data_IF_530457257552
#
_entry.id   IF_530457257552
#
_cell.length_a   1.000
_cell.length_b   1.000
_cell.length_c   1.000
_cell.angle_alpha   90.00
_cell.angle_beta   90.00
_cell.angle_gamma   90.00
#
_symmetry.space_group_name_H-M   'P 1'
#
loop_
_entity.id
_entity.type
_entity.pdbx_description
1 polymer ?
#
# COMPACT_ATOMS: atom_id res chain seq x y z
N UNK A 1 24.48 -55.91 -17.30
CA UNK A 1 23.38 -55.50 -17.22
C UNK A 1 22.70 -54.81 -16.32
N UNK A 2 22.38 -55.35 -15.07
CA UNK A 2 22.10 -54.72 -13.54
C UNK A 2 22.58 -53.67 -13.04
N UNK A 3 23.94 -53.38 -13.50
CA UNK A 3 24.79 -52.25 -12.62
C UNK A 3 24.47 -50.92 -13.84
N UNK A 4 24.49 -51.39 -15.15
CA UNK A 4 23.72 -50.34 -16.34
C UNK A 4 22.41 -49.72 -16.16
N UNK A 5 21.17 -50.74 -16.12
CA UNK A 5 19.60 -50.39 -15.20
C UNK A 5 19.55 -49.42 -14.04
N UNK A 6 20.71 -49.66 -12.50
CA UNK A 6 20.56 -49.17 -11.44
C UNK A 6 21.34 -47.49 -11.86
N UNK A 7 22.55 -47.60 -12.34
CA UNK A 7 23.05 -46.25 -12.73
C UNK A 7 21.83 -45.18 -13.71
N UNK A 8 21.25 -45.73 -14.99
CA UNK A 8 19.75 -45.12 -15.27
C UNK A 8 18.96 -44.46 -14.68
N UNK A 9 18.38 -45.27 -13.41
CA UNK A 9 17.57 -45.36 -12.66
C UNK A 9 17.97 -43.72 -11.64
N UNK A 10 19.14 -44.20 -10.91
CA UNK A 10 19.56 -42.98 -10.37
C UNK A 10 20.01 -41.83 -10.88
N UNK A 11 20.25 -42.05 -12.18
CA UNK A 11 19.86 -40.50 -13.17
C UNK A 11 19.03 -40.07 -13.42
N UNK A 12 17.74 -40.40 -13.43
CA UNK A 12 16.72 -40.31 -14.25
C UNK A 12 16.28 -39.51 -12.25
N UNK A 13 16.26 -40.42 -11.06
CA UNK A 13 15.67 -40.00 -10.00
C UNK A 13 16.79 -38.49 -9.70
N UNK A 14 18.01 -38.54 -9.95
CA UNK A 14 18.72 -36.93 -10.00
C UNK A 14 17.49 -35.56 -10.63
N UNK A 15 17.63 -36.46 -11.88
CA UNK A 15 17.17 -35.26 -13.12
C UNK A 15 15.48 -34.90 -12.74
N UNK A 16 15.05 -35.71 -11.92
CA UNK A 16 13.27 -35.47 -11.24
C UNK A 16 13.59 -34.59 -10.29
N UNK A 17 14.29 -35.21 -9.49
CA UNK A 17 14.57 -34.08 -8.02
C UNK A 17 15.65 -32.77 -8.58
N UNK A 18 16.00 -32.49 -9.66
CA UNK A 18 16.54 -31.22 -10.07
C UNK A 18 15.79 -30.71 -10.63
N UNK A 19 14.42 -31.14 -11.32
CA UNK A 19 13.32 -30.42 -12.19
C UNK A 19 12.16 -30.41 -11.01
N UNK A 20 12.35 -31.17 -10.08
CA UNK A 20 10.70 -30.57 -8.68
C UNK A 20 11.70 -29.22 -7.95
N UNK A 21 13.61 -29.44 -7.91
CA UNK A 21 13.66 -28.26 -6.93
C UNK A 21 13.74 -27.15 -8.12
N UNK A 22 13.92 -26.91 -9.27
CA UNK A 22 13.56 -25.97 -10.33
C UNK A 22 12.24 -25.16 -10.04
N UNK A 23 11.53 -26.21 -10.37
CA UNK A 23 9.77 -25.77 -10.26
C UNK A 23 9.39 -25.25 -8.77
N UNK A 24 10.41 -26.04 -7.67
CA UNK A 24 10.35 -24.91 -6.36
C UNK A 24 10.89 -24.19 -6.24
N UNK A 25 11.72 -23.80 -7.18
CA UNK A 25 12.68 -22.43 -7.03
C UNK A 25 12.12 -21.18 -7.88
N UNK A 26 11.06 -21.96 -8.82
CA UNK A 26 10.39 -20.59 -9.37
C UNK A 26 9.13 -20.04 -8.41
N UNK A 27 9.75 -19.93 -7.47
CA UNK A 27 8.96 -18.61 -6.65
C UNK A 27 8.93 -17.35 -7.21
N UNK A 28 7.96 -17.31 -8.03
CA UNK A 28 7.66 -16.27 -8.79
C UNK A 28 8.48 -14.60 -7.65
N UNK A 29 9.54 -13.90 -8.02
CA UNK A 29 10.12 -13.02 -7.36
C UNK A 29 8.94 -11.53 -7.64
N UNK A 30 8.27 -11.90 -6.95
CA UNK A 30 7.80 -10.25 -6.88
C UNK A 30 8.13 -9.18 -7.43
N UNK A 31 8.25 -8.62 -8.76
CA UNK A 31 9.35 -7.35 -8.84
C UNK A 31 8.79 -6.44 -8.24
N UNK A 32 9.95 -5.63 -6.83
CA UNK A 32 10.23 -4.75 -6.34
C UNK A 32 9.57 -3.45 -7.22
N UNK A 33 8.81 -2.62 -6.32
CA UNK A 33 8.52 -1.30 -6.87
C UNK A 33 10.29 -0.55 -6.96
N UNK A 34 10.33 -0.19 -8.40
CA UNK A 34 11.81 0.45 -7.81
C UNK A 34 11.94 2.06 -8.54
N UNK A 35 12.17 2.85 -7.96
CA UNK A 35 12.16 4.17 -8.48
C UNK A 35 13.20 4.42 -9.50
N UNK A 36 12.75 5.04 -10.29
CA UNK A 36 13.32 5.97 -11.41
C UNK A 36 13.14 7.42 -11.62
N UNK A 37 14.17 7.78 -12.53
CA UNK A 37 14.34 9.38 -13.02
C UNK A 37 12.28 9.64 -13.53
N UNK A 38 11.70 10.27 -13.03
CA UNK A 38 10.47 10.80 -14.09
C UNK A 38 10.33 10.59 -15.29
N UNK A 39 9.47 9.98 -15.92
CA UNK A 39 9.28 10.61 -17.64
C UNK A 39 8.04 11.51 -17.96
N UNK A 40 8.44 12.87 -18.02
CA UNK A 40 7.56 13.83 -18.67
C UNK A 40 6.61 13.78 -19.42
N UNK A 41 7.34 12.79 -20.70
CA UNK A 41 6.45 12.48 -21.96
C UNK A 41 5.11 11.95 -21.78
N UNK A 42 4.99 10.84 -20.93
CA UNK A 42 3.82 9.77 -20.63
C UNK A 42 3.69 9.80 -18.64
N UNK A 43 2.00 10.09 -18.98
CA UNK A 43 1.45 10.35 -17.95
C UNK A 43 -0.12 9.50 -17.56
N UNK A 44 -0.15 8.65 -16.36
CA UNK A 44 -1.75 7.92 -16.33
C UNK A 44 -2.94 9.06 -16.81
N UNK A 45 -3.51 8.54 -18.12
CA UNK A 45 -4.74 8.57 -18.20
C UNK A 45 -6.20 8.77 -17.32
N UNK A 46 -5.95 7.90 -16.30
CA UNK A 46 -6.86 7.54 -15.64
C UNK A 46 -6.31 6.88 -14.37
N UNK A 47 -6.54 7.51 -12.84
CA UNK A 47 -6.40 6.91 -11.38
C UNK A 47 -7.41 6.66 -10.49
N UNK A 48 -7.80 6.04 -10.12
CA UNK A 48 -8.75 5.52 -9.22
C UNK A 48 -8.56 4.51 -8.12
N UNK A 49 -8.92 5.31 -6.89
CA UNK A 49 -9.87 4.06 -5.99
C UNK A 49 -10.93 4.70 -5.64
N UNK A 50 -11.93 3.46 -4.89
CA UNK A 50 -12.88 3.42 -4.57
C UNK A 50 -13.21 2.98 -3.28
N UNK A 51 -14.20 3.13 -2.34
CA UNK A 51 -14.70 2.26 -1.51
C UNK A 51 -16.39 2.38 -1.75
N UNK A 52 -17.13 1.16 -1.70
CA UNK A 52 -18.61 1.05 -2.03
C UNK A 52 -19.50 0.36 -1.04
N UNK A 53 -20.62 0.84 -0.50
CA UNK A 53 -21.38 -0.25 -0.07
C UNK A 53 -22.10 -0.73 -0.50
N UNK A 54 -21.83 -2.46 -1.12
CA UNK A 54 -22.66 -3.30 -1.75
C UNK A 54 -24.03 -3.52 -0.89
N UNK A 55 -24.35 -4.03 -0.48
CA UNK A 55 -25.67 -4.43 0.18
C UNK A 55 -25.50 -4.74 1.95
N UNK A 56 -26.55 -4.79 2.79
CA UNK A 56 -26.69 -6.25 3.57
C UNK A 56 -26.51 -7.11 3.84
N UNK A 57 -26.07 -8.10 4.27
CA UNK A 57 -25.85 -9.55 3.90
C UNK A 57 -26.56 -10.41 5.01
N UNK A 58 -27.43 -11.14 5.40
CA UNK A 58 -27.89 -11.78 6.65
C UNK A 58 -27.16 -11.85 7.51
N UNK A 59 -27.59 -11.34 9.20
CA UNK A 59 -26.49 -12.04 10.38
C UNK A 59 -26.39 -10.22 10.57
N UNK A 60 -26.67 -9.42 10.66
CA UNK A 60 -26.19 -7.65 10.66
C UNK A 60 -24.24 -8.01 10.07
N UNK A 61 -24.46 -7.86 9.52
CA UNK A 61 -23.03 -7.98 8.23
C UNK A 61 -23.24 -7.00 6.64
N UNK A 62 -22.13 -6.64 6.56
CA UNK A 62 -22.67 -5.75 5.30
C UNK A 62 -21.49 -6.24 4.09
N UNK A 63 -21.41 -5.83 2.94
CA UNK A 63 -20.06 -6.38 1.86
C UNK A 63 -20.05 -4.84 1.40
N UNK A 64 -18.57 -4.33 1.54
CA UNK A 64 -17.45 -3.44 1.00
C UNK A 64 -16.81 -3.96 -0.26
N UNK A 65 -17.42 -3.20 -1.17
CA UNK A 65 -16.77 -3.52 -2.24
C UNK A 65 -15.27 -1.98 -2.90
N UNK A 66 -13.80 -2.63 -3.03
CA UNK A 66 -12.95 -2.23 -2.97
C UNK A 66 -12.08 -2.17 -3.91
N UNK A 67 -11.84 -1.13 -4.87
CA UNK A 67 -11.75 -1.10 -6.21
C UNK A 67 -10.41 -0.15 -6.36
N UNK A 68 -9.45 -0.46 -7.13
CA UNK A 68 -8.44 0.51 -7.49
C UNK A 68 -7.58 0.40 -9.11
N UNK A 69 -7.99 1.43 -9.96
CA UNK A 69 -7.25 1.18 -11.29
C UNK A 69 -6.11 1.99 -11.98
N UNK A 70 -5.86 1.63 -12.76
CA UNK A 70 -4.89 2.76 -13.36
C UNK A 70 -5.09 2.82 -14.96
N UNK A 71 -4.89 3.96 -15.97
CA UNK A 71 -4.92 3.53 -17.63
C UNK A 71 -3.57 4.25 -17.96
N UNK A 72 -3.50 4.20 -19.06
CA UNK A 72 -2.65 4.96 -19.95
C UNK A 72 -2.65 4.57 -21.71
N UNK A 73 -2.20 5.58 -22.54
CA UNK A 73 -2.86 5.78 -23.72
C UNK A 73 -1.51 4.92 -24.32
N UNK A 74 -0.54 4.03 -23.75
CA UNK A 74 0.18 3.23 -23.99
C UNK A 74 0.59 2.41 -23.20
N UNK A 75 0.77 0.68 -24.51
CA UNK A 75 1.50 0.05 -23.39
C UNK A 75 2.82 0.54 -22.81
N UNK A 76 3.30 0.14 -21.51
CA UNK A 76 4.68 0.27 -20.96
C UNK A 76 5.45 -0.71 -20.80
N UNK A 77 6.65 -0.88 -20.40
CA UNK A 77 7.24 -2.19 -20.37
C UNK A 77 6.94 -3.03 -19.25
N UNK A 78 6.93 -2.74 -18.01
CA UNK A 78 6.09 -2.87 -16.77
C UNK A 78 5.03 -2.09 -16.24
N UNK A 79 3.91 -2.57 -15.64
CA UNK A 79 3.11 -2.11 -14.63
C UNK A 79 3.33 -2.43 -13.42
N UNK A 80 3.04 -1.81 -12.31
CA UNK A 80 2.40 -1.99 -10.92
C UNK A 80 2.08 -1.08 -9.95
N UNK A 81 0.70 -1.50 -9.50
CA UNK A 81 -0.30 -1.36 -8.74
C UNK A 81 -0.65 -2.01 -7.64
N UNK A 82 -0.40 -1.05 -6.47
CA UNK A 82 -0.44 -1.83 -4.99
C UNK A 82 -2.09 -0.75 -4.38
N UNK A 83 -2.51 -1.45 -3.70
CA UNK A 83 -3.62 -0.76 -2.83
C UNK A 83 -3.76 -1.38 -1.91
N UNK A 84 -3.96 -0.62 0.07
CA UNK A 84 -3.88 -0.86 0.65
C UNK A 84 -5.64 0.05 1.48
N UNK A 85 -5.58 -1.56 1.78
CA UNK A 85 -7.02 -0.95 3.19
C UNK A 85 -7.07 -0.70 4.32
N UNK A 86 -7.40 0.36 5.02
CA UNK A 86 -7.39 0.62 6.59
C UNK A 86 -8.88 0.26 7.25
N UNK A 87 -8.78 -0.27 7.71
CA UNK A 87 -10.05 0.00 8.77
C UNK A 87 -9.90 0.50 10.18
N UNK A 88 -10.34 1.39 10.46
CA UNK A 88 -10.20 1.99 11.96
C UNK A 88 -9.19 2.24 12.07
N UNK A 89 -7.99 2.69 11.02
CA UNK A 89 -6.57 2.96 11.17
C UNK A 89 -5.72 1.52 11.51
N UNK A 90 -6.39 0.14 11.09
CA UNK A 90 -5.63 -1.02 11.35
C UNK A 90 -5.65 -1.59 9.64
N UNK A 91 -4.41 -2.00 9.23
CA UNK A 91 -4.32 -2.59 8.08
C UNK A 91 -5.77 -3.87 7.95
N UNK A 92 -6.62 -3.70 6.84
CA UNK A 92 -7.47 -4.68 6.98
C UNK A 92 -6.89 -5.69 5.29
N UNK A 93 -6.31 -5.15 4.60
CA UNK A 93 -5.93 -5.79 3.51
C UNK A 93 -5.09 -5.02 2.29
N UNK A 94 -4.34 -5.88 1.78
CA UNK A 94 -3.54 -5.54 0.32
C UNK A 94 -3.83 -6.27 -0.70
N UNK A 95 -3.82 -5.40 -1.43
CA UNK A 95 -3.91 -6.03 -3.44
C UNK A 95 -2.98 -5.09 -4.31
N UNK A 96 -2.50 -6.18 -4.92
CA UNK A 96 -1.19 -5.89 -5.89
C UNK A 96 -1.42 -6.24 -7.28
N UNK A 97 -1.03 -6.10 -8.07
CA UNK A 97 -0.61 -6.84 -9.10
C UNK A 97 0.09 -6.10 -10.12
N UNK A 98 1.33 -6.53 -10.52
CA UNK A 98 2.48 -6.28 -11.62
C UNK A 98 1.80 -6.83 -13.12
N UNK A 99 2.46 -6.29 -14.28
CA UNK A 99 1.92 -6.98 -15.03
C UNK A 99 2.76 -6.13 -16.29
N UNK A 100 3.36 -6.74 -17.15
CA UNK A 100 3.87 -6.49 -18.58
C UNK A 100 3.33 -5.84 -19.43
N UNK A 101 3.90 -5.13 -20.36
CA UNK A 101 3.01 -4.87 -21.91
C UNK A 101 1.58 -4.78 -21.87
N UNK A 102 1.42 -3.43 -20.54
CA UNK A 102 -0.43 -3.97 -20.78
C UNK A 102 -0.91 -2.15 -20.37
N UNK A 103 -2.06 -1.70 -20.87
CA UNK A 103 -2.55 -0.20 -20.12
C UNK A 103 -3.04 -0.14 -19.21
N UNK A 104 -4.05 -1.33 -18.74
CA UNK A 104 -4.68 -1.10 -17.52
C UNK A 104 -4.58 -2.09 -16.62
N UNK A 105 -4.22 -1.36 -15.16
CA UNK A 105 -4.30 -2.36 -14.45
C UNK A 105 -5.78 -2.24 -13.40
N UNK A 106 -6.75 -3.46 -13.07
CA UNK A 106 -8.10 -3.19 -12.10
C UNK A 106 -7.60 -3.98 -11.07
N UNK A 107 -7.74 -3.52 -10.06
CA UNK A 107 -7.97 -4.48 -8.51
C UNK A 107 -9.29 -4.44 -8.14
N UNK A 108 -9.72 -5.46 -7.63
CA UNK A 108 -10.87 -5.79 -6.78
C UNK A 108 -10.98 -6.78 -5.77
N UNK A 109 -11.82 -6.50 -4.87
CA UNK A 109 -11.53 -7.56 -3.48
C UNK A 109 -13.45 -6.91 -3.66
N UNK A 110 -14.17 -8.31 -2.84
CA UNK A 110 -15.36 -7.93 -2.12
C UNK A 110 -15.07 -8.30 -0.71
N UNK A 111 -15.52 -8.08 0.09
CA UNK A 111 -15.14 -8.45 1.71
C UNK A 111 -16.62 -8.29 2.38
N UNK A 112 -16.62 -9.57 2.99
CA UNK A 112 -17.90 -9.26 4.58
C UNK A 112 -17.36 -8.24 5.62
N UNK A 113 -17.79 -7.24 5.99
CA UNK A 113 -17.65 -6.86 7.51
C UNK A 113 -19.02 -6.88 8.63
N UNK A 114 -18.88 -6.65 9.78
CA UNK A 114 -20.09 -6.48 10.57
C UNK A 114 -19.54 -4.73 11.41
N UNK A 115 -20.15 -4.08 12.27
CA UNK A 115 -20.09 -3.15 13.16
C UNK A 115 -19.72 -2.00 12.12
N UNK A 116 -20.10 -0.80 13.00
CA UNK A 116 -19.68 0.86 12.51
C UNK A 116 -18.63 1.39 12.42
N UNK A 117 -18.13 1.28 10.82
CA UNK A 117 -16.63 1.75 10.86
C UNK A 117 -15.94 2.61 9.78
N UNK A 118 -14.69 3.14 9.91
CA UNK A 118 -14.05 3.94 8.87
C UNK A 118 -13.39 3.21 7.73
N UNK A 119 -13.40 3.13 6.82
CA UNK A 119 -12.55 2.72 5.75
C UNK A 119 -11.62 3.41 4.97
N UNK A 120 -10.53 3.45 4.84
CA UNK A 120 -9.38 4.31 4.31
C UNK A 120 -8.96 3.65 3.16
N UNK A 121 -8.63 3.83 1.77
CA UNK A 121 -8.02 3.14 1.07
C UNK A 121 -7.03 4.22 0.62
N UNK A 122 -5.78 3.53 0.30
CA UNK A 122 -4.33 4.18 -0.75
C UNK A 122 -3.94 3.52 -1.34
N UNK A 123 -3.86 4.23 -2.88
CA UNK A 123 -3.15 2.94 -3.72
C UNK A 123 -1.64 3.96 -4.53
N UNK A 124 -1.09 3.33 -5.05
CA UNK A 124 0.20 3.86 -5.67
C UNK A 124 0.17 3.04 -7.26
N UNK A 125 0.29 3.63 -8.27
CA UNK A 125 0.43 3.35 -9.70
C UNK A 125 0.97 3.56 -9.99
N UNK A 126 2.24 2.51 -10.70
CA UNK A 126 3.68 2.76 -10.91
C UNK A 126 3.95 2.29 -12.06
N UNK A 127 4.60 2.76 -12.95
CA UNK A 127 4.86 2.26 -14.39
C UNK A 127 6.38 2.14 -14.67
N UNK A 128 7.16 1.70 -15.44
CA UNK A 128 8.33 1.09 -15.82
C UNK A 128 8.79 1.58 -17.38
N UNK A 129 9.40 2.40 -17.80
CA UNK A 129 9.25 2.34 -19.30
C UNK A 129 11.29 2.25 -19.60
N UNK A 130 11.29 1.51 -20.68
CA UNK A 130 13.03 1.48 -21.05
C UNK A 130 12.81 1.98 -22.40
N UNK A 131 14.04 2.77 -22.67
CA UNK A 131 14.09 3.26 -23.53
C UNK A 131 15.55 2.67 -24.36
N UNK A 132 15.25 2.95 -25.44
CA UNK A 132 17.16 2.29 -26.65
C UNK A 132 18.23 3.76 -25.43
N UNK A 133 19.26 2.57 -25.71
CA UNK A 133 20.49 2.99 -24.67
C UNK A 133 20.69 2.36 -23.47
N UNK A 134 19.23 1.72 -22.28
CA UNK A 134 19.45 1.33 -21.21
C UNK A 134 18.91 2.27 -20.38
N UNK A 135 18.37 3.26 -20.88
CA UNK A 135 17.66 4.30 -19.85
C UNK A 135 16.31 3.77 -19.33
N UNK A 136 16.26 3.83 -18.21
CA UNK A 136 14.91 3.77 -17.32
C UNK A 136 14.25 4.83 -16.60
N UNK A 137 13.00 4.74 -16.91
CA UNK A 137 12.35 6.04 -16.06
C UNK A 137 10.84 5.40 -15.74
N UNK A 138 10.38 6.21 -15.13
CA UNK A 138 9.46 5.58 -13.79
C UNK A 138 8.31 7.00 -14.16
N UNK A 139 6.92 6.57 -13.99
CA UNK A 139 5.69 7.35 -13.78
C UNK A 139 5.23 6.66 -12.96
N UNK A 140 4.61 7.42 -12.06
CA UNK A 140 3.89 7.28 -11.07
C UNK A 140 2.74 8.66 -10.12
N UNK A 141 1.31 7.48 -9.80
CA UNK A 141 0.39 8.62 -9.35
C UNK A 141 -0.41 7.83 -8.05
N UNK A 142 -0.52 8.41 -7.08
CA UNK A 142 -1.57 8.12 -6.22
C UNK A 142 -3.12 7.94 -6.42
N UNK A 143 -3.85 7.08 -5.80
CA UNK A 143 -5.77 7.83 -5.70
C UNK A 143 -5.85 7.29 -4.52
N UNK A 144 -7.01 7.92 -3.88
CA UNK A 144 -7.57 7.58 -2.41
C UNK A 144 -8.56 7.41 -2.74
N UNK A 145 -9.13 6.76 -1.37
CA UNK A 145 -10.82 6.71 -1.03
C UNK A 145 -10.79 6.62 0.27
N UNK A 146 -12.37 7.06 0.95
CA UNK A 146 -12.83 7.06 2.54
C UNK A 146 -13.91 6.47 2.29
N UNK A 147 -14.83 5.88 3.16
CA UNK A 147 -16.05 5.15 3.16
C UNK A 147 -16.12 5.29 5.09
N UNK A 148 -17.17 5.98 5.44
CA UNK A 148 -17.83 5.50 6.78
C UNK A 148 -19.35 5.05 6.42
N UNK A 149 -19.70 3.11 6.96
CA UNK A 149 -20.31 2.57 7.36
C UNK A 149 -20.88 2.63 8.88
N UNK A 150 -22.28 2.64 8.57
CA UNK A 150 -22.83 2.54 10.11
C UNK A 150 -23.76 1.63 10.23
N UNK A 151 -23.24 0.27 10.40
CA UNK A 151 -24.16 -0.61 11.26
C UNK A 151 -24.52 -0.26 12.73
N UNK A 152 -25.86 -0.06 12.83
CA UNK A 152 -26.31 0.41 14.48
C UNK A 152 -27.57 -0.56 14.70
N UNK A 153 -27.74 -1.19 15.66
CA UNK A 153 -29.31 -1.91 15.74
C UNK A 153 -31.04 -1.09 15.40
N UNK A 154 -30.53 0.20 15.62
CA UNK A 154 -31.46 1.40 15.70
C UNK A 154 -31.38 1.93 14.68
N UNK A 155 -30.92 1.74 13.43
CA UNK A 155 -31.01 2.73 11.94
C UNK A 155 -30.39 1.94 11.25
N UNK A 156 -31.11 2.02 9.78
CA UNK A 156 -30.70 1.36 8.77
C UNK A 156 -29.30 1.61 8.64
N UNK A 157 -28.91 -0.19 7.80
CA UNK A 157 -27.35 0.46 7.36
C UNK A 157 -27.43 1.23 6.15
N UNK A 158 -26.25 2.05 6.61
CA UNK A 158 -26.00 3.43 5.99
C UNK A 158 -24.68 3.78 5.20
N UNK A 159 -24.08 4.56 4.44
CA UNK A 159 -22.75 4.96 4.25
C UNK A 159 -22.86 6.28 3.66
N UNK A 160 -21.46 7.13 4.07
CA UNK A 160 -21.19 7.67 3.39
C UNK A 160 -19.74 8.31 3.36
N UNK A 161 -19.07 9.12 2.59
CA UNK A 161 -18.01 9.70 2.59
C UNK A 161 -18.01 11.30 3.18
N UNK A 162 -18.65 11.99 3.24
CA UNK A 162 -19.01 13.09 3.61
C UNK A 162 -20.41 13.09 4.53
N UNK A 163 -20.28 14.00 5.50
CA UNK A 163 -21.48 13.94 6.71
C UNK A 163 -22.57 15.21 5.45
N UNK A 164 -23.40 14.47 5.72
CA UNK A 164 -24.66 15.31 5.06
C UNK A 164 -25.86 15.68 6.03
N UNK A 165 -25.67 15.19 7.31
CA UNK A 165 -26.51 15.26 8.59
C UNK A 165 -25.65 15.74 9.97
N UNK A 166 -26.66 16.14 10.29
CA UNK A 166 -26.12 15.79 11.87
C UNK A 166 -25.68 14.98 12.94
N UNK A 167 -26.34 13.71 12.35
CA UNK A 167 -26.07 12.75 12.86
C UNK A 167 -24.98 11.74 12.04
N UNK A 168 -24.65 12.44 10.75
CA UNK A 168 -23.77 11.38 10.05
C UNK A 168 -22.62 12.43 10.77
N UNK A 169 -22.46 13.67 10.99
CA UNK A 169 -21.35 14.32 11.70
C UNK A 169 -20.94 13.90 12.93
N UNK A 170 -21.87 13.30 13.63
CA UNK A 170 -21.88 12.53 15.28
C UNK A 170 -20.94 11.56 15.15
N UNK A 171 -21.21 10.58 13.89
CA UNK A 171 -20.78 9.16 13.77
C UNK A 171 -19.74 9.16 13.70
N UNK A 172 -19.35 9.82 12.50
CA UNK A 172 -17.89 10.63 11.81
C UNK A 172 -16.99 10.90 13.34
N UNK A 173 -17.45 11.80 14.33
CA UNK A 173 -16.74 12.26 14.89
C UNK A 173 -16.42 11.17 16.05
N UNK A 174 -17.31 10.16 16.43
CA UNK A 174 -17.28 9.24 17.47
C UNK A 174 -16.40 7.91 17.04
N UNK A 175 -16.53 7.92 15.54
CA UNK A 175 -15.13 6.95 14.57
C UNK A 175 -14.05 7.63 14.79
N UNK A 176 -14.15 8.91 14.41
CA UNK A 176 -12.28 9.03 14.32
C UNK A 176 -12.01 9.26 15.33
N UNK A 177 -12.32 10.16 16.76
CA UNK A 177 -11.89 9.86 17.69
C UNK A 177 -11.52 8.62 18.42
N UNK A 178 -12.66 7.61 18.47
CA UNK A 178 -11.90 6.80 19.03
C UNK A 178 -10.70 6.09 18.05
N UNK A 179 -10.65 6.30 16.59
CA UNK A 179 -9.65 5.84 15.98
C UNK A 179 -8.23 6.73 16.30
N UNK A 180 -8.42 7.98 16.36
CA UNK A 180 -6.95 8.40 16.49
C UNK A 180 -6.53 8.52 17.95
N UNK A 181 -8.02 8.19 18.60
CA UNK A 181 -7.11 7.32 20.66
C UNK A 181 -6.47 6.23 20.73
N UNK A 182 -6.54 5.14 19.37
CA UNK A 182 -6.22 4.13 19.40
C UNK A 182 -4.56 4.35 18.77
N UNK A 183 -4.50 5.09 17.16
CA UNK A 183 -3.31 5.49 17.00
C UNK A 183 -2.55 6.40 17.51
N UNK A 184 -3.06 7.10 18.46
CA UNK A 184 -2.30 8.21 18.84
C UNK A 184 -1.53 7.47 19.88
N UNK A 185 -2.14 6.30 20.39
CA UNK A 185 -1.41 5.12 21.77
C UNK A 185 -0.25 4.72 21.43
N UNK A 186 -0.62 4.01 19.65
CA UNK A 186 0.63 3.20 19.66
C UNK A 186 1.96 3.67 18.60
N UNK A 187 1.28 5.13 18.26
CA UNK A 187 2.51 5.96 18.03
C UNK A 187 3.25 6.58 18.99
N UNK A 188 2.43 6.65 19.91
CA UNK A 188 3.20 7.22 20.99
C UNK A 188 4.50 6.76 21.71
N UNK A 189 4.02 5.12 21.99
CA UNK A 189 4.45 3.63 22.38
C UNK A 189 5.90 3.81 20.98
N UNK A 190 6.14 3.52 20.15
CA UNK A 190 6.76 4.17 19.03
C UNK A 190 7.20 4.78 18.70
N UNK A 191 7.56 6.01 19.11
CA UNK A 191 8.27 7.00 19.22
C UNK A 191 8.67 7.52 20.34
N UNK A 192 8.66 6.78 21.40
CA UNK A 192 9.42 6.51 22.80
C UNK A 192 9.95 5.35 23.08
N UNK A 193 9.86 4.57 22.11
CA UNK A 193 10.47 2.93 21.95
C UNK A 193 11.88 3.76 21.16
N UNK A 194 11.32 4.37 19.89
CA UNK A 194 12.74 4.74 18.50
C UNK A 194 13.18 6.25 19.51
N UNK A 195 13.01 6.46 20.94
CA UNK A 195 13.76 7.82 21.17
C UNK A 195 13.44 8.50 20.23
N UNK A 196 13.24 8.96 19.38
CA UNK A 196 12.07 9.96 18.92
C UNK A 196 12.12 11.79 18.94
N UNK A 197 12.70 12.50 18.85
CA UNK A 197 12.44 13.79 19.42
C UNK A 197 11.55 14.39 18.44
N UNK A 198 9.86 14.29 18.92
CA UNK A 198 9.38 14.46 18.22
C UNK A 198 8.94 15.78 17.60
N UNK A 199 9.83 16.87 18.54
CA UNK A 199 9.54 18.12 18.27
C UNK A 199 10.22 18.87 16.91
N UNK A 200 11.06 17.76 16.28
CA UNK A 200 11.86 17.71 15.32
C UNK A 200 11.24 17.75 13.86
N UNK A 201 9.82 16.99 14.14
CA UNK A 201 9.25 16.15 12.78
C UNK A 201 7.73 16.83 12.57
N UNK A 202 7.36 16.70 10.99
CA UNK A 202 5.38 16.89 11.23
C UNK A 202 5.15 15.36 10.78
N UNK A 203 4.36 15.63 11.67
CA UNK A 203 3.54 13.56 11.49
C UNK A 203 2.59 13.51 10.74
N UNK A 204 2.28 12.63 9.35
CA UNK A 204 1.55 12.01 8.55
C UNK A 204 1.33 10.89 9.03
N UNK A 205 -0.17 10.27 9.05
CA UNK A 205 -0.87 8.78 8.71
C UNK A 205 -0.05 8.47 7.12
N UNK A 206 0.26 7.09 6.82
CA UNK A 206 0.51 6.26 5.40
C UNK A 206 -1.11 7.12 4.67
N UNK A 207 -2.02 7.17 5.06
CA UNK A 207 -3.19 7.44 3.89
C UNK A 207 -3.28 9.11 3.82
N UNK A 208 -2.67 9.56 4.41
CA UNK A 208 -2.06 11.41 4.48
C UNK A 208 -1.46 11.81 3.27
N UNK A 209 -0.56 10.89 3.05
CA UNK A 209 0.14 11.50 2.34
C UNK A 209 -0.13 11.43 0.59
N UNK A 210 -0.84 11.41 0.19
CA UNK A 210 -1.80 11.50 -0.87
C UNK A 210 -2.11 13.24 -1.24
N UNK A 211 -1.88 13.71 -0.18
CA UNK A 211 -1.65 15.27 -0.34
C UNK A 211 -0.58 15.80 -1.11
N UNK A 212 0.37 15.22 -0.56
CA UNK A 212 1.40 15.44 -1.47
C UNK A 212 2.02 15.59 -2.99
N UNK A 213 0.91 14.89 -3.67
CA UNK A 213 0.70 14.95 -4.96
C UNK A 213 0.15 16.44 -5.35
N UNK A 214 -0.57 17.13 -4.66
CA UNK A 214 -0.86 18.34 -5.18
C UNK A 214 -0.30 19.76 -4.56
N UNK A 215 0.18 19.49 -2.97
CA UNK A 215 0.96 20.24 -2.30
C UNK A 215 1.72 19.49 -2.14
N UNK A 216 3.48 20.33 -2.53
CA UNK A 216 4.88 19.88 -2.29
C UNK A 216 5.06 19.93 -0.38
N UNK A 217 5.87 18.98 0.25
CA UNK A 217 6.08 19.04 1.08
C UNK A 217 6.67 20.45 1.80
N UNK A 218 6.66 20.92 2.64
CA UNK A 218 7.13 22.53 3.25
C UNK A 218 8.34 22.65 3.20
N UNK A 219 8.64 23.76 2.29
CA UNK A 219 9.82 24.25 1.93
C UNK A 219 10.52 23.11 0.27
N UNK A 220 10.09 22.31 -0.12
CA UNK A 220 10.24 21.37 -1.09
C UNK A 220 9.69 21.98 -2.57
N UNK A 221 9.97 21.59 -3.57
CA UNK A 221 9.55 21.88 -4.83
C UNK A 221 8.92 20.57 -5.02
N UNK A 222 7.61 20.24 -6.05
CA UNK A 222 6.78 19.37 -6.10
C UNK A 222 7.78 18.18 -6.90
N UNK A 223 8.85 18.47 -7.84
CA UNK A 223 9.70 17.47 -8.21
C UNK A 223 10.29 16.90 -7.57
N UNK A 224 10.79 17.70 -6.14
CA UNK A 224 11.61 17.36 -5.20
C UNK A 224 10.43 16.49 -4.55
N UNK A 225 9.60 17.15 -4.11
CA UNK A 225 8.76 15.85 -3.52
C UNK A 225 7.92 14.50 -4.12
N UNK A 226 7.60 14.33 -5.36
CA UNK A 226 7.43 13.56 -6.17
C UNK A 226 8.33 12.28 -6.33
N UNK A 227 9.96 12.69 -6.09
CA UNK A 227 11.08 11.78 -5.86
C UNK A 227 10.88 11.53 -4.60
N UNK A 228 10.70 11.77 -3.42
CA UNK A 228 10.80 11.45 -2.20
C UNK A 228 9.76 10.65 -1.96
N UNK A 229 8.70 10.89 -2.26
CA UNK A 229 7.02 9.93 -2.34
C UNK A 229 7.65 9.00 -3.24
N UNK A 230 8.24 9.12 -4.42
CA UNK A 230 8.49 7.44 -5.37
C UNK A 230 9.68 6.82 -4.60
N UNK A 231 10.56 6.80 -4.02
CA UNK A 231 11.64 6.73 -3.12
C UNK A 231 10.63 5.64 -1.67
N UNK A 232 9.63 6.41 -1.11
CA UNK A 232 9.03 6.28 -0.09
C UNK A 232 8.29 4.91 -0.69
N UNK A 233 7.24 4.78 -1.54
CA UNK A 233 6.80 4.26 -2.27
C UNK A 233 7.48 2.79 -2.10
N UNK A 234 8.80 3.22 -2.69
CA UNK A 234 9.43 1.54 -3.06
C UNK A 234 10.20 1.37 -1.81
N UNK A 235 10.57 2.13 -0.78
CA UNK A 235 10.93 1.42 0.87
C UNK A 235 9.81 0.66 1.41
N UNK A 236 8.83 1.50 1.27
CA UNK A 236 7.06 0.99 1.94
C UNK A 236 6.87 -0.55 1.26
N UNK A 237 7.34 -0.66 -0.32
CA UNK A 237 6.81 -1.77 -1.06
C UNK A 237 7.80 -3.16 -0.47
N UNK A 238 9.03 -3.19 -0.50
CA UNK A 238 9.88 -3.83 0.32
C UNK A 238 9.82 -4.09 1.86
N UNK A 239 9.76 -3.26 2.43
CA UNK A 239 9.98 -3.63 3.93
C UNK A 239 8.69 -3.58 4.64
N UNK A 240 7.31 -2.75 3.84
CA UNK A 240 6.02 -3.15 4.76
C UNK A 240 5.20 -4.28 4.23
N UNK A 241 5.02 -4.10 2.62
CA UNK A 241 3.76 -4.65 2.27
C UNK A 241 4.25 -5.77 1.60
N UNK A 242 5.32 -6.00 1.01
CA UNK A 242 6.10 -7.36 0.63
C UNK A 242 5.95 -8.50 1.71
N UNK A 243 6.50 -8.42 3.09
CA UNK A 243 6.31 -9.43 4.07
C UNK A 243 5.22 -9.88 4.24
N UNK A 244 3.84 -8.91 4.25
CA UNK A 244 2.81 -9.42 4.87
C UNK A 244 1.96 -9.09 3.64
N UNK A 245 1.72 -9.14 2.36
CA UNK A 245 1.09 -9.25 1.54
C UNK A 245 1.69 -11.04 0.92
N UNK A 246 2.76 -11.49 1.56
CA UNK A 246 2.81 -13.08 1.01
C UNK A 246 1.83 -14.11 2.31
N UNK A 247 1.26 -13.76 3.31
CA UNK A 247 0.70 -14.14 4.28
C UNK A 247 -1.12 -14.47 4.53
N UNK A 248 -1.61 -15.93 4.23
CA UNK A 248 -2.61 -16.20 4.75
C UNK A 248 -4.04 -15.09 5.11
N UNK A 249 -3.24 -14.43 6.45
CA UNK A 249 -4.00 -13.93 7.29
C UNK A 249 -3.65 -12.33 7.37
N UNK A 250 -4.17 -11.06 6.74
CA UNK A 250 -3.29 -9.70 6.96
C UNK A 250 -3.33 -9.31 8.31
N UNK A 251 -2.49 -9.23 9.00
CA UNK A 251 -1.97 -8.79 10.65
C UNK A 251 -2.88 -7.93 10.44
N UNK A 252 -3.57 -7.63 11.50
CA UNK A 252 -4.72 -6.09 12.05
C UNK A 252 -3.65 -4.92 13.14
N UNK A 253 -2.41 -4.63 11.74
CA UNK A 253 -1.18 -3.85 11.88
C UNK A 253 -1.56 -2.49 11.83
N UNK A 254 -1.14 -1.89 12.87
CA UNK A 254 -1.52 -0.31 13.13
C UNK A 254 -1.26 0.19 11.41
N UNK A 255 -1.72 1.24 10.94
CA UNK A 255 -1.35 2.36 10.17
C UNK A 255 0.19 2.74 10.18
N UNK A 256 0.98 2.58 9.66
CA UNK A 256 2.03 3.28 9.60
C UNK A 256 1.99 5.15 9.51
N UNK A 257 2.89 5.46 10.60
CA UNK A 257 3.08 7.17 11.01
C UNK A 257 4.88 7.44 10.11
N UNK A 258 4.79 8.06 9.24
CA UNK A 258 5.75 8.95 8.88
C UNK A 258 5.89 10.03 9.55
N UNK A 259 7.40 10.19 9.56
CA UNK A 259 7.88 11.97 10.28
C UNK A 259 8.55 12.19 9.27
N UNK A 260 8.29 13.55 8.86
CA UNK A 260 9.15 14.32 7.72
C UNK A 260 9.85 15.27 8.74
N UNK A 261 11.23 15.58 8.90
CA UNK A 261 12.07 16.15 9.42
C UNK A 261 12.08 17.83 9.20
N UNK A 262 11.86 18.61 10.23
CA UNK A 262 11.78 19.72 9.64
C UNK A 262 12.32 21.12 8.73
N UNK A 263 13.15 19.85 8.55
CA UNK A 263 14.67 20.69 7.90
C UNK A 263 15.18 20.27 6.88
N UNK A 264 13.80 19.51 6.33
CA UNK A 264 14.08 18.19 5.23
C UNK A 264 15.54 17.44 5.15
N UNK A 265 15.92 16.88 5.77
CA UNK A 265 17.44 16.39 6.22
C UNK A 265 17.01 15.19 5.56
N UNK A 266 15.65 14.37 6.20
CA UNK A 266 15.05 13.12 6.30
C UNK A 266 13.70 12.66 6.36
N UNK A 267 13.34 11.64 6.52
CA UNK A 267 12.08 10.99 6.92
C UNK A 267 12.48 9.39 7.44
N UNK A 268 11.56 8.80 8.59
CA UNK A 268 10.83 8.21 8.97
C UNK A 268 9.82 7.35 8.87
N UNK A 269 9.71 6.14 8.82
CA UNK A 269 8.58 5.30 8.40
C UNK A 269 8.18 4.73 9.75
N UNK A 270 7.65 4.77 10.61
CA UNK A 270 7.57 3.98 11.69
C UNK A 270 6.40 3.06 11.45
N UNK A 271 6.32 1.69 11.60
CA UNK A 271 5.47 0.66 11.59
C UNK A 271 5.74 -0.93 12.58
N UNK A 272 4.67 -1.41 12.63
CA UNK A 272 5.45 -2.96 13.25
C UNK A 272 5.30 -3.94 11.99
N UNK A 273 6.52 -4.88 12.44
CA UNK A 273 6.15 -6.23 11.55
C UNK A 273 5.54 -7.02 12.01
N UNK A 274 5.37 -8.34 11.27
CA UNK A 274 4.44 -9.59 11.94
C UNK A 274 4.65 -10.06 13.40
N UNK A 275 5.41 -10.07 14.09
CA UNK A 275 5.74 -9.99 15.41
C UNK A 275 5.21 -9.11 16.16
N UNK A 276 4.43 -7.58 15.40
CA UNK A 276 4.33 -6.80 16.30
C UNK A 276 5.59 -6.22 16.97
N UNK A 277 6.49 -5.94 15.96
CA UNK A 277 7.35 -5.85 16.82
C UNK A 277 7.94 -4.08 16.17
N UNK A 278 8.07 -2.85 16.80
CA UNK A 278 8.76 -2.01 15.99
C UNK A 278 9.54 -1.96 14.73
N UNK A 279 9.79 -1.63 13.72
CA UNK A 279 10.45 -1.51 13.02
C UNK A 279 10.63 0.14 12.00
N UNK A 280 11.76 0.24 11.62
CA UNK A 280 11.94 1.43 11.19
C UNK A 280 12.63 2.10 10.15
N UNK A 281 11.96 2.94 9.28
CA UNK A 281 12.76 3.11 7.74
C UNK A 281 13.03 4.35 7.61
N UNK A 282 14.54 4.54 7.39
CA UNK A 282 15.11 5.76 7.21
C UNK A 282 15.09 5.85 5.94
N UNK A 283 14.92 7.65 5.39
CA UNK A 283 15.03 8.11 4.04
C UNK A 283 15.71 9.22 3.92
N UNK A 284 17.27 9.34 3.83
CA UNK A 284 17.62 10.45 3.42
C UNK A 284 17.10 11.30 2.24
N UNK A 285 16.66 12.29 2.47
CA UNK A 285 15.71 13.10 1.45
C UNK A 285 16.79 14.06 0.55
N UNK A 286 17.96 14.34 0.63
CA UNK A 286 19.29 14.51 -0.06
C UNK A 286 19.07 15.31 -1.26
N UNK A 287 18.94 16.95 -0.72
CA UNK A 287 18.80 18.13 -1.67
C UNK A 287 20.20 18.10 -2.71
N UNK A 288 20.00 17.36 -3.64
CA UNK A 288 21.21 18.10 -4.34
C UNK A 288 21.49 19.34 -4.59
N UNK A 289 21.98 20.52 -4.11
CA UNK A 289 22.26 21.93 -4.53
C UNK A 289 22.88 22.29 -5.69
#
# INVERSE_FOLDING_TARGET
>A
MIKSRKLHIITCLLMMLALLLLLLSQRTTEEAITYFPPDSSISFSAVETNLNLLRETGNDQYMVKWTAGSGLDKEIYLRQDVSLLYMDGRLKGIKGLWKESVKDIELEVVFEESDSSHFQAISFHHGEIHYPNDEIKSIQRMSNDHLYVIDSPHTALESFQEPNSHMQQEWKETIDKTTSQQLQFAWKDWIDTGSIEINDYDLYPLTSIIQFQEHPISGLSQEETDRIIGQLWEGLYKNYILPIANQSKTNNQIMPLILIDKNNDHLIVLFTNEANQLETLYQQLSVEN
#
